data_IF_631021691731
#
_entry.id   IF_631021691731
#
_cell.length_a   1.000
_cell.length_b   1.000
_cell.length_c   1.000
_cell.angle_alpha   90.00
_cell.angle_beta   90.00
_cell.angle_gamma   90.00
#
_symmetry.space_group_name_H-M   'P 1'
#
loop_
_entity.id
_entity.type
_entity.pdbx_description
1 polymer ?
#
# COMPACT_ATOMS: atom_id res chain seq x y z
N UNK A 1 3.96 6.56 15.90
CA UNK A 1 4.90 6.19 14.69
C UNK A 1 4.97 4.93 14.32
N UNK A 2 4.46 4.09 13.54
CA UNK A 2 4.23 2.63 13.45
C UNK A 2 5.59 2.42 12.79
N UNK A 3 6.20 1.07 13.46
CA UNK A 3 6.81 0.56 13.34
C UNK A 3 7.46 -0.22 11.72
N UNK A 4 7.52 0.42 10.57
CA UNK A 4 7.66 0.21 9.41
C UNK A 4 8.59 1.02 8.61
N UNK A 5 9.14 0.61 7.54
CA UNK A 5 10.57 0.71 6.71
C UNK A 5 10.15 2.60 6.06
N UNK A 6 8.92 2.76 6.14
CA UNK A 6 8.06 4.14 5.75
C UNK A 6 8.01 4.87 7.02
N UNK A 7 8.52 5.99 7.01
CA UNK A 7 8.08 6.85 8.12
C UNK A 7 6.73 7.56 7.92
N UNK A 8 5.42 6.98 8.07
CA UNK A 8 4.26 7.54 8.12
C UNK A 8 3.93 8.08 8.96
N UNK A 9 4.08 9.45 8.79
CA UNK A 9 3.22 10.71 9.71
C UNK A 9 2.01 11.05 9.47
N UNK A 10 1.01 10.26 10.00
CA UNK A 10 -0.44 10.37 9.72
C UNK A 10 -0.82 11.85 10.70
N UNK A 11 -1.18 12.95 10.32
CA UNK A 11 -1.71 14.07 11.21
C UNK A 11 -3.17 14.30 10.27
N UNK A 12 -4.27 13.95 10.90
CA UNK A 12 -5.88 14.29 10.35
C UNK A 12 -6.29 15.11 11.79
N UNK A 13 -6.56 16.25 10.68
CA UNK A 13 -7.86 16.63 11.35
C UNK A 13 -8.37 17.29 10.16
N UNK A 14 -9.50 16.73 9.66
CA UNK A 14 -10.49 17.25 8.72
C UNK A 14 -9.77 16.42 6.99
N UNK A 15 -9.55 15.82 6.65
CA UNK A 15 -9.51 14.66 5.26
C UNK A 15 -10.32 13.85 5.10
N UNK A 16 -10.69 13.34 4.34
CA UNK A 16 -11.50 12.06 4.00
C UNK A 16 -10.14 11.27 3.56
N UNK A 17 -10.37 10.10 4.12
CA UNK A 17 -8.79 9.02 4.06
C UNK A 17 -9.62 7.25 3.69
N UNK A 18 -9.13 7.05 3.39
CA UNK A 18 -8.99 5.17 2.70
C UNK A 18 -7.86 4.62 3.01
N UNK A 19 -7.87 3.69 3.57
CA UNK A 19 -6.74 2.56 3.90
C UNK A 19 -6.63 1.40 3.17
N UNK A 20 -5.72 0.83 2.60
CA UNK A 20 -6.17 -0.66 2.25
C UNK A 20 -4.14 -1.18 1.81
N UNK A 21 -4.38 -2.50 2.54
CA UNK A 21 -3.53 -3.22 2.60
C UNK A 21 -3.62 -4.45 1.66
N UNK A 22 -2.41 -4.69 0.63
CA UNK A 22 -2.52 -5.38 -0.25
C UNK A 22 -1.97 -7.28 0.53
N UNK A 23 -2.18 -8.01 -0.76
CA UNK A 23 -1.42 -9.29 -0.42
C UNK A 23 -0.02 -9.50 0.48
N UNK A 24 -0.18 -10.13 0.79
CA UNK A 24 1.61 -10.24 1.54
C UNK A 24 2.18 -10.85 0.37
N UNK A 25 3.68 -10.72 0.61
CA UNK A 25 4.68 -10.84 -0.38
C UNK A 25 5.34 -11.65 -0.06
N UNK A 26 6.11 -12.90 0.16
CA UNK A 26 6.98 -13.65 0.57
C UNK A 26 7.76 -13.77 -0.28
N UNK A 27 9.24 -13.68 -0.18
CA UNK A 27 10.42 -13.88 -0.91
C UNK A 27 11.34 -14.82 -0.09
N UNK A 28 11.81 -15.83 -0.67
CA UNK A 28 12.66 -16.71 -0.33
C UNK A 28 13.90 -15.73 0.04
N UNK A 29 14.97 -16.63 1.27
CA UNK A 29 15.96 -16.29 1.47
C UNK A 29 17.17 -16.29 0.57
N UNK A 30 17.14 -17.40 -0.34
CA UNK A 30 17.80 -17.75 -1.29
C UNK A 30 17.03 -17.20 -2.99
N UNK A 31 16.78 -16.39 -2.49
CA UNK A 31 16.02 -15.76 -3.91
C UNK A 31 17.29 -15.47 -4.54
N UNK A 32 17.04 -16.16 -6.08
CA UNK A 32 18.13 -15.30 -7.47
C UNK A 32 17.60 -13.92 -7.81
N UNK A 33 18.34 -13.35 -8.85
CA UNK A 33 18.07 -11.98 -9.20
C UNK A 33 16.67 -12.38 -10.04
N UNK A 34 15.93 -13.15 -10.61
CA UNK A 34 15.03 -13.77 -11.38
C UNK A 34 13.74 -13.50 -10.06
N UNK A 35 13.92 -14.19 -9.06
CA UNK A 35 13.03 -14.03 -8.04
C UNK A 35 12.74 -13.10 -7.40
N UNK A 36 13.68 -12.04 -7.46
CA UNK A 36 14.09 -10.88 -6.28
C UNK A 36 13.10 -9.96 -7.40
N UNK A 37 13.47 -9.88 -8.61
CA UNK A 37 12.90 -8.75 -9.91
C UNK A 37 11.08 -9.67 -9.95
N UNK A 38 11.16 -10.66 -9.37
CA UNK A 38 9.56 -10.65 -9.57
C UNK A 38 8.70 -10.49 -8.74
N UNK A 39 9.49 -10.76 -7.45
CA UNK A 39 8.97 -10.05 -6.15
C UNK A 39 8.79 -8.49 -6.12
N UNK A 40 9.76 -7.95 -6.59
CA UNK A 40 9.61 -6.11 -6.90
C UNK A 40 8.34 -6.28 -7.25
N UNK A 41 8.71 -6.78 -8.73
CA UNK A 41 7.18 -6.19 -9.70
C UNK A 41 5.87 -6.59 -8.68
N UNK A 42 5.84 -7.57 -8.60
CA UNK A 42 4.61 -8.22 -6.93
C UNK A 42 4.44 -6.52 -6.36
N UNK A 43 5.63 -6.66 -5.80
CA UNK A 43 5.15 -5.23 -4.25
C UNK A 43 4.70 -4.23 -5.20
N UNK A 44 5.76 -3.94 -6.38
CA UNK A 44 5.04 -2.74 -7.29
C UNK A 44 3.13 -2.62 -7.91
N UNK A 45 2.97 -3.73 -8.11
CA UNK A 45 1.67 -3.91 -8.91
C UNK A 45 0.35 -3.93 -7.49
N UNK A 46 1.00 -4.66 -6.12
CA UNK A 46 0.10 -4.48 -5.27
C UNK A 46 -0.10 -3.18 -4.35
N UNK A 47 0.96 -2.56 -4.60
CA UNK A 47 0.86 -1.15 -4.03
C UNK A 47 -0.26 0.01 -4.69
N UNK A 48 0.35 -0.23 -6.68
CA UNK A 48 -0.59 0.44 -7.18
C UNK A 48 -1.85 0.06 -6.99
N UNK A 49 -2.65 -1.46 -6.85
CA UNK A 49 -3.85 -1.75 -6.64
C UNK A 49 -4.53 -0.89 -5.17
N UNK A 50 -3.24 -1.36 -4.56
CA UNK A 50 -3.86 -0.72 -2.95
C UNK A 50 -4.33 0.67 -2.63
N UNK A 51 -3.57 1.48 -3.07
CA UNK A 51 -3.28 3.04 -3.53
C UNK A 51 -4.30 3.83 -4.27
N UNK A 52 -4.59 3.23 -5.62
CA UNK A 52 -6.31 3.26 -6.29
C UNK A 52 -7.66 3.05 -5.28
N UNK A 53 -7.76 1.60 -4.82
CA UNK A 53 -8.36 1.63 -4.07
C UNK A 53 -9.27 2.72 -3.08
N UNK A 54 -7.30 2.90 -2.21
CA UNK A 54 -7.81 4.03 -1.35
C UNK A 54 -8.31 5.16 -1.37
N UNK A 55 -7.89 5.85 -2.70
CA UNK A 55 -8.42 6.96 -3.83
C UNK A 55 -9.70 6.54 -3.46
N UNK A 56 -10.47 5.29 -4.49
CA UNK A 56 -11.75 5.41 -4.25
C UNK A 56 -12.49 5.30 -3.16
N UNK A 57 -12.34 4.81 -2.08
CA UNK A 57 -12.70 4.72 -0.77
C UNK A 57 -12.65 6.58 -0.33
N UNK A 58 -11.74 6.91 -0.60
CA UNK A 58 -11.80 8.68 -0.02
C UNK A 58 -12.63 9.44 -0.61
N UNK A 59 -13.05 9.28 -1.68
CA UNK A 59 -13.34 10.10 -2.64
C UNK A 59 -15.17 9.40 -3.18
N UNK A 60 -15.36 7.87 -2.49
CA UNK A 60 -16.61 7.90 -1.85
C UNK A 60 -17.22 8.58 -0.53
N UNK A 61 -16.15 8.45 0.43
CA UNK A 61 -16.39 9.10 1.71
C UNK A 61 -16.68 10.73 1.72
N UNK A 62 -16.02 11.71 0.77
CA UNK A 62 -16.19 13.19 0.03
C UNK A 62 -18.01 13.11 -0.63
N UNK A 63 -18.41 11.94 -1.27
CA UNK A 63 -19.65 12.30 -1.95
C UNK A 63 -20.67 11.92 -1.09
N UNK A 64 -20.42 11.47 0.20
CA UNK A 64 -21.69 11.09 1.22
C UNK A 64 -21.48 12.06 2.75
N UNK A 65 -20.50 12.98 2.42
CA UNK A 65 -20.48 14.28 3.43
C UNK A 65 -21.13 15.46 3.00
#
# INVERSE_FOLDING_TARGET
VLDNWDKSVINLPFSDWGGVAGAAIRVPADADDSALERARQAVEDGMNAAMARSIEIADRAKLRG
#
